data_IF_385738803897
#
_entry.id   IF_385738803897
#
_cell.length_a   1.000
_cell.length_b   1.000
_cell.length_c   1.000
_cell.angle_alpha   90.00
_cell.angle_beta   90.00
_cell.angle_gamma   90.00
#
_symmetry.space_group_name_H-M   'P 1'
#
loop_
_entity.id
_entity.type
_entity.pdbx_description
1 polymer ?
#
# COMPACT_ATOMS: atom_id res chain seq x y z
N UNK A 1 -6.79 18.34 -9.98
CA UNK A 1 -5.73 18.82 -8.52
C UNK A 1 -5.00 17.30 -8.23
N UNK A 2 -3.94 16.65 -7.61
CA UNK A 2 -3.83 15.45 -6.78
C UNK A 2 -3.88 15.79 -6.04
N UNK A 3 -4.09 14.85 -4.49
CA UNK A 3 -3.91 15.34 -3.11
C UNK A 3 -2.54 14.50 -2.80
N UNK A 4 -1.70 14.68 -2.03
CA UNK A 4 -1.05 13.52 -0.88
C UNK A 4 -0.60 13.86 0.01
N UNK A 5 -0.80 13.18 1.26
CA UNK A 5 -0.75 13.25 2.32
C UNK A 5 0.27 12.14 3.35
N UNK A 6 1.28 12.66 3.73
CA UNK A 6 1.93 12.07 4.52
C UNK A 6 1.86 12.21 5.95
N UNK A 7 1.52 11.54 6.89
CA UNK A 7 2.12 11.99 8.16
C UNK A 7 2.20 10.74 9.17
N UNK A 8 3.06 11.06 10.04
CA UNK A 8 3.36 10.10 11.35
C UNK A 8 3.75 10.65 12.64
N UNK A 9 4.08 9.66 12.84
CA UNK A 9 4.71 9.48 14.62
C UNK A 9 5.79 8.72 15.13
N UNK A 10 6.77 8.58 15.84
CA UNK A 10 7.71 8.44 16.74
C UNK A 10 7.94 8.42 17.53
N UNK A 11 8.14 7.41 18.10
CA UNK A 11 8.99 7.61 19.39
C UNK A 11 10.24 6.75 20.29
N UNK A 12 11.16 6.51 21.16
CA UNK A 12 12.37 5.47 21.06
C UNK A 12 12.96 6.47 22.66
N UNK A 13 13.61 5.46 22.86
CA UNK A 13 14.21 6.07 24.36
C UNK A 13 14.72 4.77 25.11
N UNK A 14 15.55 4.81 25.87
CA UNK A 14 15.74 3.97 26.93
C UNK A 14 14.89 3.49 27.54
N UNK A 15 14.56 2.16 27.67
CA UNK A 15 13.76 1.46 28.70
C UNK A 15 14.85 1.13 30.41
N UNK A 16 15.87 0.44 29.79
CA UNK A 16 16.88 0.11 31.24
C UNK A 16 17.73 1.40 30.12
N UNK A 17 18.68 2.16 31.31
CA UNK A 17 19.93 3.26 30.93
C UNK A 17 20.63 2.08 30.51
N UNK A 18 21.83 2.52 29.50
CA UNK A 18 22.46 1.47 28.64
C UNK A 18 22.47 0.37 28.18
N UNK A 19 21.41 -0.04 28.20
CA UNK A 19 20.98 -1.44 27.99
C UNK A 19 20.12 -1.86 27.85
N UNK A 20 18.91 -1.31 27.44
CA UNK A 20 17.94 -1.85 27.00
C UNK A 20 16.89 -0.24 26.01
N UNK A 21 17.02 -0.04 24.47
CA UNK A 21 16.80 0.78 23.69
C UNK A 21 15.14 0.23 23.03
N UNK A 22 14.72 1.35 22.86
CA UNK A 22 13.28 1.05 21.72
C UNK A 22 12.83 1.98 20.98
N UNK A 23 12.49 1.67 20.03
CA UNK A 23 12.28 2.74 18.71
C UNK A 23 10.66 2.70 18.24
N UNK A 24 10.37 2.86 17.84
CA UNK A 24 8.88 3.14 17.28
C UNK A 24 8.62 4.02 16.67
N UNK A 25 7.63 3.54 15.21
CA UNK A 25 7.50 4.46 14.05
C UNK A 25 6.15 3.82 13.54
N UNK A 26 5.33 5.11 13.29
CA UNK A 26 4.12 4.66 12.22
C UNK A 26 4.16 6.52 11.33
N UNK A 27 3.89 5.68 10.28
CA UNK A 27 3.89 6.68 9.20
C UNK A 27 2.10 6.08 8.38
N UNK A 28 1.53 7.10 7.54
CA UNK A 28 0.69 6.58 7.12
C UNK A 28 0.14 7.80 6.20
N UNK A 29 0.30 6.76 4.70
CA UNK A 29 0.25 7.82 3.58
C UNK A 29 -1.24 7.75 2.74
N UNK A 30 -1.87 9.09 2.69
CA UNK A 30 -2.84 8.76 1.74
C UNK A 30 -2.66 9.46 0.51
N UNK A 31 -2.73 8.80 -0.54
CA UNK A 31 -2.73 9.81 -2.28
C UNK A 31 -4.12 9.21 -2.55
N UNK A 32 -4.25 10.36 -3.48
CA UNK A 32 -5.49 10.87 -4.51
C UNK A 32 -4.68 11.09 -6.02
N UNK A 33 -5.21 10.35 -6.92
CA UNK A 33 -4.73 11.00 -8.38
C UNK A 33 -6.14 11.28 -8.80
N UNK A 34 -6.64 12.13 -9.12
CA UNK A 34 -7.94 12.32 -10.11
C UNK A 34 -7.52 12.08 -12.02
N UNK A 35 -8.40 11.49 -12.12
CA UNK A 35 -8.18 11.34 -13.80
C UNK A 35 -9.40 11.75 -14.35
N UNK A 36 -9.03 13.30 -14.49
CA UNK A 36 -10.52 13.57 -15.55
C UNK A 36 -10.06 13.16 -16.84
N UNK A 37 -11.22 13.16 -17.73
CA UNK A 37 -11.99 12.51 -18.96
C UNK A 37 -12.87 13.40 -19.71
N UNK A 38 -12.52 14.16 -20.33
CA UNK A 38 -13.72 14.83 -21.01
C UNK A 38 -13.87 14.07 -22.36
N UNK A 39 -15.10 13.62 -22.24
CA UNK A 39 -16.22 12.88 -23.39
C UNK A 39 -16.35 13.38 -24.63
N UNK A 40 -16.44 14.46 -25.04
CA UNK A 40 -16.57 15.25 -26.06
C UNK A 40 -15.56 14.78 -26.92
N UNK A 41 -14.33 14.43 -26.21
CA UNK A 41 -12.94 13.66 -26.98
C UNK A 41 -12.87 12.72 -27.50
N UNK A 42 -13.96 12.16 -27.37
CA UNK A 42 -14.07 10.45 -27.00
C UNK A 42 -14.68 10.15 -28.99
N UNK A 43 -13.99 9.51 -29.47
CA UNK A 43 -14.41 9.38 -31.24
C UNK A 43 -15.26 7.83 -31.24
N UNK A 44 -15.43 7.70 -29.85
CA UNK A 44 -16.40 6.07 -30.45
C UNK A 44 -17.89 6.76 -29.91
N UNK A 45 -18.91 5.60 -29.76
CA UNK A 45 -20.11 6.37 -29.61
C UNK A 45 -20.33 7.63 -28.79
N UNK A 46 -21.42 8.29 -28.99
CA UNK A 46 -22.20 9.77 -28.51
C UNK A 46 -22.30 9.03 -27.08
N UNK A 47 -21.68 10.05 -26.12
CA UNK A 47 -21.65 10.28 -24.39
C UNK A 47 -23.20 9.46 -24.31
N UNK A 48 -24.31 10.01 -24.64
CA UNK A 48 -25.79 9.47 -24.79
C UNK A 48 -25.55 8.28 -24.65
N UNK A 49 -25.24 7.64 -25.79
CA UNK A 49 -25.22 6.15 -25.59
C UNK A 49 -24.51 5.38 -24.88
N UNK A 50 -23.25 5.94 -24.10
CA UNK A 50 -22.53 5.48 -23.42
C UNK A 50 -23.44 5.68 -21.68
N UNK A 51 -24.43 6.64 -21.77
CA UNK A 51 -25.52 6.94 -20.91
C UNK A 51 -26.37 5.47 -20.72
N UNK A 52 -27.18 5.27 -21.76
CA UNK A 52 -27.94 4.08 -22.46
C UNK A 52 -27.22 3.19 -21.83
N UNK A 53 -26.11 2.69 -22.39
CA UNK A 53 -25.45 1.65 -22.32
C UNK A 53 -24.54 0.96 -20.00
N UNK A 54 -25.03 2.39 -20.03
CA UNK A 54 -24.90 2.26 -17.75
C UNK A 54 -26.32 2.20 -17.58
N UNK A 55 -27.17 2.45 -17.88
CA UNK A 55 -29.39 2.32 -17.38
C UNK A 55 -28.99 0.81 -18.21
N UNK A 56 -28.30 0.26 -19.11
CA UNK A 56 -29.21 -1.06 -19.49
C UNK A 56 -28.18 -2.32 -18.75
N UNK A 57 -26.82 -1.99 -18.31
CA UNK A 57 -26.36 -2.72 -17.09
C UNK A 57 -26.98 -2.42 -15.82
N UNK A 58 -27.37 -1.42 -15.47
CA UNK A 58 -28.06 -1.41 -14.52
C UNK A 58 -29.63 -2.18 -14.00
N UNK A 59 -30.28 -2.53 -15.47
CA UNK A 59 -31.24 -3.29 -15.70
C UNK A 59 -31.07 -4.75 -15.04
N UNK A 60 -29.97 -4.86 -15.11
CA UNK A 60 -28.96 -6.61 -15.16
C UNK A 60 -28.46 -6.71 -13.58
N UNK A 61 -28.73 -5.30 -13.39
CA UNK A 61 -27.95 -5.12 -11.31
C UNK A 61 -26.90 -5.11 -11.47
N UNK A 62 -25.99 -4.79 -12.56
CA UNK A 62 -24.47 -4.21 -12.30
C UNK A 62 -24.40 -3.05 -12.62
N UNK A 63 -23.82 -1.84 -12.12
CA UNK A 63 -23.05 -0.60 -11.83
C UNK A 63 -21.61 -0.50 -12.23
N UNK A 64 -21.83 -0.18 -13.23
CA UNK A 64 -20.50 -0.12 -14.03
C UNK A 64 -19.56 0.95 -13.26
N UNK A 65 -20.39 2.03 -12.56
CA UNK A 65 -19.43 3.17 -11.94
C UNK A 65 -19.45 4.00 -13.13
N UNK A 66 -18.36 5.09 -12.67
CA UNK A 66 -17.83 6.40 -12.85
C UNK A 66 -16.78 5.89 -14.12
N UNK A 67 -16.62 6.76 -15.37
CA UNK A 67 -15.72 6.90 -16.56
C UNK A 67 -14.80 8.44 -16.83
N UNK A 68 -15.39 9.17 -16.38
CA UNK A 68 -14.85 10.29 -16.71
C UNK A 68 -14.43 11.30 -15.68
N UNK A 69 -14.45 10.60 -14.07
CA UNK A 69 -13.64 11.26 -13.33
C UNK A 69 -13.44 10.55 -12.19
N UNK A 70 -12.76 9.66 -12.50
CA UNK A 70 -11.98 8.13 -11.93
C UNK A 70 -10.66 8.89 -11.33
N UNK A 71 -10.65 8.08 -9.91
CA UNK A 71 -9.62 8.29 -9.20
C UNK A 71 -9.34 7.31 -8.53
N UNK A 72 -7.79 7.78 -8.89
CA UNK A 72 -6.65 6.69 -8.44
C UNK A 72 -6.73 6.89 -6.88
N UNK A 73 -6.70 5.73 -6.26
CA UNK A 73 -6.11 5.77 -4.40
C UNK A 73 -5.07 4.73 -4.27
N UNK A 74 -4.06 5.56 -3.29
CA UNK A 74 -3.27 4.30 -2.37
C UNK A 74 -3.38 5.01 -0.83
N UNK A 75 -3.67 3.97 -0.06
CA UNK A 75 -3.58 3.98 1.08
C UNK A 75 -2.41 3.30 1.63
N UNK A 76 -1.31 3.68 2.39
CA UNK A 76 -0.69 2.76 3.33
C UNK A 76 -0.09 2.84 4.75
N UNK A 77 -0.56 2.06 5.30
CA UNK A 77 0.21 2.50 7.16
C UNK A 77 1.19 1.45 7.10
N UNK A 78 2.48 1.88 7.98
CA UNK A 78 3.70 1.41 7.72
C UNK A 78 3.99 1.90 9.55
N UNK A 79 4.08 0.51 10.18
CA UNK A 79 4.27 0.41 11.36
C UNK A 79 5.94 -0.03 11.42
N UNK A 80 7.08 0.39 12.06
CA UNK A 80 8.00 -0.08 12.64
C UNK A 80 8.39 -0.22 14.27
N UNK A 81 8.52 -1.05 14.61
CA UNK A 81 9.46 -1.32 16.11
C UNK A 81 10.42 -2.28 16.40
N UNK A 82 11.28 -1.37 16.77
CA UNK A 82 12.70 -2.03 16.87
C UNK A 82 13.16 -1.78 18.77
N UNK A 83 14.00 -3.12 19.04
CA UNK A 83 14.40 -3.30 20.37
C UNK A 83 15.90 -3.44 20.05
N UNK A 84 16.68 -2.41 21.05
CA UNK A 84 18.10 -2.85 20.96
C UNK A 84 18.59 -2.69 22.48
N UNK A 85 19.17 -4.18 22.18
CA UNK A 85 19.99 -4.66 23.45
C UNK A 85 21.25 -5.05 23.82
N UNK A 86 22.13 -4.24 24.63
CA UNK A 86 23.41 -4.36 24.92
C UNK A 86 23.17 -5.09 26.06
N UNK A 87 23.68 -6.31 25.67
CA UNK A 87 23.93 -7.87 26.40
C UNK A 87 24.17 -7.24 27.64
N UNK A 88 26.18 -6.90 26.87
CA UNK A 88 27.11 -6.89 27.69
C UNK A 88 28.01 -5.83 26.41
N UNK A 89 29.57 -5.27 27.08
CA UNK A 89 30.24 -4.55 25.59
C UNK A 89 30.51 -5.45 25.02
N UNK A 90 30.36 -6.59 24.56
CA UNK A 90 30.84 -7.18 23.37
C UNK A 90 29.67 -8.10 22.81
N UNK A 91 28.72 -7.98 23.55
CA UNK A 91 27.36 -8.26 22.96
C UNK A 91 26.34 -7.57 22.61
N UNK A 92 26.00 -7.38 21.41
CA UNK A 92 24.70 -6.49 20.85
C UNK A 92 23.81 -7.49 20.43
N UNK A 93 22.57 -7.00 20.69
CA UNK A 93 21.14 -7.82 20.22
C UNK A 93 20.00 -6.56 19.72
N UNK A 94 19.61 -7.18 18.10
CA UNK A 94 18.82 -5.58 17.46
C UNK A 94 17.50 -6.93 17.38
N UNK A 95 16.26 -6.66 17.70
CA UNK A 95 15.31 -6.74 17.02
C UNK A 95 14.31 -5.73 16.32
N UNK A 96 13.92 -6.55 15.17
CA UNK A 96 13.10 -5.06 14.63
C UNK A 96 12.49 -5.89 13.95
N UNK A 97 11.09 -5.27 14.06
CA UNK A 97 9.74 -5.73 13.11
C UNK A 97 9.28 -4.35 12.33
N UNK A 98 8.81 -4.78 10.89
CA UNK A 98 7.56 -3.64 10.34
C UNK A 98 6.70 -4.66 9.98
N UNK A 99 5.73 -3.88 9.57
CA UNK A 99 4.14 -3.80 9.46
C UNK A 99 4.19 -3.10 8.15
N UNK A 100 3.58 -3.39 7.02
CA UNK A 100 3.32 -2.23 5.98
C UNK A 100 1.88 -2.86 5.49
N UNK A 101 0.96 -2.08 5.58
CA UNK A 101 -0.50 -2.54 4.57
C UNK A 101 -0.39 -0.76 3.31
N UNK A 102 -0.99 -1.88 1.93
CA UNK A 102 -1.04 -0.90 1.16
C UNK A 102 -2.50 -1.13 0.61
N UNK A 103 -3.41 -0.56 0.47
CA UNK A 103 -4.68 -0.84 -0.55
C UNK A 103 -4.34 0.52 -1.52
N UNK A 104 -4.61 -0.27 -2.93
CA UNK A 104 -4.50 0.85 -3.98
C UNK A 104 -5.74 0.43 -4.60
N UNK A 105 -6.89 1.36 -5.14
CA UNK A 105 -7.85 1.43 -6.48
C UNK A 105 -7.13 1.97 -6.98
N UNK A 106 -6.74 1.30 -8.69
CA UNK A 106 -5.99 1.46 -9.65
C UNK A 106 -7.01 1.82 -10.91
N UNK A 107 -7.87 2.32 -11.29
CA UNK A 107 -8.56 2.45 -12.59
C UNK A 107 -8.36 2.77 -13.54
N UNK A 108 -8.11 2.13 -14.96
CA UNK A 108 -8.02 3.04 -15.93
C UNK A 108 -8.38 4.29 -15.95
N UNK A 109 -7.53 5.00 -17.14
CA UNK A 109 -8.06 6.16 -17.46
C UNK A 109 -8.83 5.94 -18.65
N UNK A 110 -9.92 6.36 -18.49
CA UNK A 110 -10.70 6.66 -20.46
C UNK A 110 -9.67 7.84 -21.22
N UNK A 111 -10.32 7.33 -22.57
CA UNK A 111 -8.70 7.76 -23.69
C UNK A 111 -10.36 8.13 -24.71
N UNK A 112 -9.32 8.97 -25.58
CA UNK A 112 -10.18 9.29 -27.07
C UNK A 112 -10.91 8.10 -27.55
N UNK A 113 -10.18 6.70 -27.28
CA UNK A 113 -10.77 5.29 -28.60
C UNK A 113 -11.10 4.68 -27.19
N UNK A 114 -11.06 4.24 -25.67
CA UNK A 114 -11.92 3.87 -24.79
C UNK A 114 -12.35 4.62 -23.44
N UNK A 115 -13.51 3.77 -23.17
CA UNK A 115 -14.57 4.03 -22.17
C UNK A 115 -13.59 3.23 -21.00
N UNK A 116 -13.70 3.70 -19.62
CA UNK A 116 -12.92 2.61 -18.76
C UNK A 116 -13.97 2.85 -17.53
N UNK A 117 -14.57 2.52 -17.09
CA UNK A 117 -15.77 2.45 -16.04
C UNK A 117 -15.22 2.11 -14.74
N UNK A 118 -14.90 2.55 -13.73
CA UNK A 118 -14.44 2.51 -12.64
C UNK A 118 -14.68 1.29 -12.09
N UNK A 119 -15.58 0.75 -12.14
CA UNK A 119 -15.81 -0.94 -11.45
C UNK A 119 -15.46 -2.08 -12.17
N UNK A 120 -14.75 -1.36 -13.49
CA UNK A 120 -14.05 -2.39 -14.54
C UNK A 120 -12.50 -2.35 -13.71
N UNK A 121 -12.04 -1.67 -12.74
CA UNK A 121 -10.91 -1.91 -12.58
C UNK A 121 -10.41 -3.08 -11.77
N UNK A 122 -9.31 -2.85 -11.09
CA UNK A 122 -8.95 -3.69 -9.54
C UNK A 122 -8.53 -2.92 -8.37
N UNK A 123 -8.82 -3.58 -6.91
CA UNK A 123 -8.62 -3.03 -5.82
C UNK A 123 -7.16 -3.59 -5.65
N UNK A 124 -5.90 -3.25 -5.20
CA UNK A 124 -4.96 -4.22 -4.74
C UNK A 124 -4.45 -3.85 -3.43
N UNK A 125 -4.58 -5.42 -2.63
CA UNK A 125 -4.58 -5.04 -1.13
C UNK A 125 -2.87 -6.13 -0.83
N UNK A 126 -1.77 -5.37 -0.01
CA UNK A 126 -0.83 -5.78 0.37
C UNK A 126 -0.74 -5.55 1.70
N UNK A 127 0.12 -7.08 2.37
CA UNK A 127 0.37 -6.96 3.92
C UNK A 127 1.58 -7.70 3.71
N UNK A 128 2.25 -6.61 4.13
CA UNK A 128 3.96 -7.06 4.67
C UNK A 128 4.10 -7.02 6.19
N UNK A 129 4.23 -8.45 6.69
CA UNK A 129 5.69 -8.88 7.28
C UNK A 129 6.88 -9.01 7.79
N UNK A 130 7.67 -8.10 8.48
CA UNK A 130 9.18 -8.48 8.12
C UNK A 130 9.53 -8.60 9.30
N UNK A 131 10.36 -9.27 10.13
CA UNK A 131 10.94 -9.47 11.44
C UNK A 131 12.17 -10.05 10.93
N UNK A 132 13.29 -9.09 11.75
CA UNK A 132 14.71 -9.16 11.60
C UNK A 132 15.56 -8.90 12.83
N UNK A 133 16.21 -10.43 13.15
CA UNK A 133 17.18 -9.80 14.31
C UNK A 133 18.76 -9.79 14.37
N UNK A 134 19.38 -9.12 14.89
CA UNK A 134 20.65 -8.80 14.65
C UNK A 134 21.47 -9.14 15.55
N UNK A 135 22.50 -10.02 16.08
CA UNK A 135 23.61 -10.23 16.91
C UNK A 135 24.97 -9.97 16.53
N UNK A 136 25.06 -8.75 17.03
CA UNK A 136 26.80 -8.28 17.20
C UNK A 136 27.91 -8.71 18.24
N UNK A 137 28.43 -9.60 17.82
CA UNK A 137 29.19 -10.28 19.03
C UNK A 137 30.53 -9.85 18.89
N UNK A 138 31.41 -9.27 19.92
CA UNK A 138 33.19 -9.43 19.54
C UNK A 138 33.52 -10.06 20.31
N UNK A 139 34.65 -11.08 20.48
CA UNK A 139 35.44 -11.90 20.94
C UNK A 139 36.97 -11.57 21.40
N UNK A 140 37.07 -10.96 22.33
CA UNK A 140 38.46 -10.36 22.26
C UNK A 140 38.78 -9.41 21.28
N UNK A 141 39.53 -8.98 20.92
CA UNK A 141 40.92 -8.10 19.92
C UNK A 141 40.50 -8.70 18.53
N UNK A 142 40.27 -10.02 18.51
CA UNK A 142 40.57 -10.74 16.90
C UNK A 142 39.51 -10.96 16.32
N UNK A 143 38.72 -11.69 16.60
CA UNK A 143 37.09 -11.59 15.93
C UNK A 143 36.48 -10.84 16.14
N UNK A 144 35.50 -10.45 15.38
CA UNK A 144 33.41 -9.96 15.44
C UNK A 144 33.10 -10.66 14.39
N UNK A 145 31.59 -11.16 14.92
CA UNK A 145 30.69 -11.52 14.44
C UNK A 145 29.57 -10.45 14.08
N UNK A 146 28.83 -10.89 13.05
CA UNK A 146 27.50 -10.38 13.16
C UNK A 146 26.34 -11.28 12.20
N UNK A 147 25.56 -11.71 13.17
CA UNK A 147 24.51 -13.09 12.63
C UNK A 147 23.44 -12.29 12.40
N UNK A 148 22.63 -12.29 11.28
CA UNK A 148 21.24 -11.80 10.87
C UNK A 148 20.23 -12.85 10.64
N UNK A 149 19.47 -12.64 11.35
CA UNK A 149 18.22 -14.07 10.85
C UNK A 149 17.02 -12.89 10.69
N UNK A 150 16.27 -13.34 9.40
CA UNK A 150 15.59 -12.56 8.78
C UNK A 150 14.41 -13.37 8.11
N UNK A 151 13.07 -12.65 8.57
CA UNK A 151 12.05 -13.43 8.31
C UNK A 151 11.03 -12.52 7.41
N UNK A 152 10.21 -12.66 6.19
CA UNK A 152 9.75 -12.02 5.36
C UNK A 152 8.44 -12.72 5.12
N UNK A 153 7.20 -12.34 5.15
CA UNK A 153 5.60 -12.68 4.73
C UNK A 153 4.82 -11.11 3.95
N UNK A 154 4.66 -11.39 2.77
CA UNK A 154 3.92 -10.82 1.96
C UNK A 154 2.69 -11.56 1.37
N UNK A 155 1.41 -10.96 1.43
CA UNK A 155 0.47 -11.51 1.15
C UNK A 155 -0.39 -10.11 0.22
N UNK A 156 -0.53 -11.01 -0.65
CA UNK A 156 -0.77 -9.78 -1.80
C UNK A 156 -2.41 -9.97 -2.15
N UNK A 157 -3.28 -9.62 -2.65
CA UNK A 157 -4.61 -9.53 -2.92
C UNK A 157 -5.11 -8.57 -4.31
N UNK A 158 -5.59 -9.26 -5.16
CA UNK A 158 -6.53 -8.56 -6.02
C UNK A 158 -7.89 -8.76 -6.51
N UNK A 159 -8.72 -8.14 -6.35
CA UNK A 159 -10.36 -7.74 -6.09
C UNK A 159 -10.86 -7.20 -7.29
N UNK A 160 -11.66 -7.60 -8.00
CA UNK A 160 -12.34 -6.55 -8.86
C UNK A 160 -12.89 -5.46 -8.15
N UNK A 161 -12.70 -3.86 -8.40
CA UNK A 161 -13.65 -2.91 -8.10
C UNK A 161 -14.95 -3.06 -7.41
N UNK A 162 -15.96 -3.68 -8.73
CA UNK A 162 -16.82 -3.83 -8.78
C UNK A 162 -17.05 -5.68 -9.02
N UNK A 163 -19.05 -4.87 -8.79
CA UNK A 163 -19.60 -7.48 -9.00
C UNK A 163 -19.04 -7.71 -10.21
N UNK A 164 -18.53 -8.93 -10.21
CA UNK A 164 -18.22 -9.83 -11.27
C UNK A 164 -19.34 -9.84 -12.58
N UNK A 165 -18.82 -9.25 -13.80
CA UNK A 165 -19.70 -9.39 -14.81
C UNK A 165 -19.23 -10.42 -15.91
N UNK A 166 -20.23 -11.24 -16.14
CA UNK A 166 -19.96 -11.82 -17.56
C UNK A 166 -19.25 -11.47 -18.39
N UNK A 167 -17.62 -11.67 -19.11
CA UNK A 167 -17.06 -11.42 -20.43
C UNK A 167 -17.94 -12.32 -21.37
N UNK A 168 -18.71 -11.37 -22.45
CA UNK A 168 -19.24 -11.95 -23.40
C UNK A 168 -18.40 -12.29 -24.66
#
# INVERSE_FOLDING_TARGET
>A
DFTAQTYGVRAGGALITDKLFYFINYERQDNETPQPFDVSTYLGPSGSRIGELRTKLATYGYDAGVFDNNVRTLVSDKLIAKLDWNINDNHKLSLKHSYVTADELSPSRSSANAINFVNGSQTFKSVTNSTALELNSRFGNKFSNNLVVAFTNVDDDRNPAGNPFPTV
#
